data_IF_154890346972
#
_entry.id   IF_154890346972
#
_cell.length_a   1.000
_cell.length_b   1.000
_cell.length_c   1.000
_cell.angle_alpha   90.00
_cell.angle_beta   90.00
_cell.angle_gamma   90.00
#
_symmetry.space_group_name_H-M   'P 1'
#
loop_
_entity.id
_entity.type
_entity.pdbx_description
1 polymer ?
#
# COMPACT_ATOMS: atom_id res chain seq x y z
N UNK A 1 -11.46 16.90 -20.48
CA UNK A 1 -11.86 17.81 -19.32
C UNK A 1 -11.53 17.55 -17.94
N UNK A 2 -11.78 16.06 -17.46
CA UNK A 2 -11.04 15.87 -16.26
C UNK A 2 -9.36 16.37 -15.90
N UNK A 3 -8.89 15.84 -16.36
CA UNK A 3 -7.37 16.28 -16.65
C UNK A 3 -6.84 17.67 -16.51
N UNK A 4 -7.94 18.26 -17.42
CA UNK A 4 -7.64 19.94 -17.42
C UNK A 4 -7.97 20.14 -15.92
N UNK A 5 -8.81 19.71 -14.77
CA UNK A 5 -8.98 20.25 -13.68
C UNK A 5 -7.97 19.89 -12.18
N UNK A 6 -7.27 18.73 -13.18
CA UNK A 6 -6.14 19.06 -12.32
C UNK A 6 -4.53 19.37 -12.91
N UNK A 7 -4.73 20.32 -13.30
CA UNK A 7 -3.83 21.03 -14.16
C UNK A 7 -2.47 20.18 -14.83
N UNK A 8 -3.36 18.78 -15.63
CA UNK A 8 -2.57 17.66 -16.78
C UNK A 8 -1.24 17.10 -15.60
N UNK A 9 -1.53 16.86 -14.70
CA UNK A 9 -0.82 16.44 -13.38
C UNK A 9 -1.35 15.46 -12.33
N UNK A 10 -1.97 14.16 -13.84
CA UNK A 10 -2.67 12.95 -12.86
C UNK A 10 -1.92 11.63 -14.02
N UNK A 11 -2.74 10.46 -12.73
CA UNK A 11 -2.54 9.30 -13.23
C UNK A 11 -3.87 8.62 -13.38
N UNK A 12 -4.04 8.03 -14.56
CA UNK A 12 -4.88 6.86 -15.77
C UNK A 12 -4.21 5.59 -15.18
N UNK A 13 -5.52 5.17 -14.29
CA UNK A 13 -5.13 3.83 -13.67
C UNK A 13 -6.15 2.88 -14.09
N UNK A 14 -5.62 1.65 -14.55
CA UNK A 14 -7.03 0.40 -14.77
C UNK A 14 -7.83 0.21 -13.78
N UNK A 15 -9.32 0.31 -13.76
CA UNK A 15 -10.16 -0.58 -12.70
C UNK A 15 -9.45 -1.88 -12.17
N UNK A 16 -9.14 -3.00 -13.65
CA UNK A 16 -9.11 -4.18 -13.48
C UNK A 16 -7.69 -4.13 -14.20
N UNK A 17 -7.06 -5.61 -13.15
CA UNK A 17 -6.28 -6.43 -13.58
C UNK A 17 -4.35 -5.04 -13.84
N UNK A 18 -4.72 -4.35 -12.95
CA UNK A 18 -3.58 -3.42 -12.77
C UNK A 18 -2.74 -3.85 -11.44
N UNK A 19 -1.52 -4.21 -11.73
CA UNK A 19 -0.20 -4.58 -11.13
C UNK A 19 0.94 -4.04 -11.27
N UNK A 20 2.01 -4.10 -10.28
CA UNK A 20 3.46 -4.08 -11.15
C UNK A 20 3.63 -2.54 -11.64
N UNK A 21 2.57 -1.48 -11.67
CA UNK A 21 2.48 -0.50 -12.47
C UNK A 21 2.21 -0.47 -13.59
N UNK A 22 1.57 -1.69 -14.32
CA UNK A 22 0.94 -2.25 -15.47
C UNK A 22 -0.43 -1.34 -15.56
N UNK A 23 -1.12 -0.60 -16.69
CA UNK A 23 -2.32 0.11 -16.51
C UNK A 23 -2.13 1.36 -15.60
N UNK A 24 -0.95 1.95 -15.40
CA UNK A 24 -0.94 2.90 -15.05
C UNK A 24 -0.05 4.15 -16.17
N UNK A 25 -0.86 4.90 -15.87
CA UNK A 25 -0.27 5.91 -17.18
C UNK A 25 0.14 7.41 -16.77
N UNK A 26 0.67 8.42 -16.53
CA UNK A 26 1.13 9.38 -16.54
C UNK A 26 0.61 10.53 -17.71
N UNK A 27 -0.05 10.89 -17.13
CA UNK A 27 -0.81 12.17 -18.16
C UNK A 27 0.11 13.72 -18.02
N UNK A 28 0.37 14.50 -19.19
CA UNK A 28 0.97 15.55 -19.03
C UNK A 28 0.22 15.89 -20.07
N UNK A 29 0.21 17.92 -20.22
CA UNK A 29 -0.01 18.38 -21.71
C UNK A 29 0.50 17.85 -22.68
N UNK A 30 1.76 16.85 -22.55
CA UNK A 30 2.31 16.84 -24.17
C UNK A 30 2.17 15.34 -24.45
N UNK A 31 1.12 14.77 -23.78
CA UNK A 31 1.27 13.27 -24.11
C UNK A 31 -0.64 13.25 -24.13
N UNK A 32 -1.27 13.99 -24.21
CA UNK A 32 -2.72 13.89 -24.20
C UNK A 32 -3.11 13.28 -25.51
N UNK A 33 -2.50 12.94 -26.53
CA UNK A 33 -2.53 12.92 -27.97
C UNK A 33 -3.10 11.19 -28.38
N UNK A 34 -1.78 10.56 -27.16
CA UNK A 34 -2.03 9.00 -26.65
C UNK A 34 -3.21 8.56 -26.37
N UNK A 35 -3.80 9.50 -25.47
CA UNK A 35 -5.43 8.82 -24.82
C UNK A 35 -6.31 8.97 -25.78
N UNK A 36 -6.27 9.25 -26.99
CA UNK A 36 -7.34 9.71 -28.00
C UNK A 36 -8.42 8.77 -27.85
N UNK A 37 -7.72 7.37 -28.21
CA UNK A 37 -8.75 6.32 -28.66
C UNK A 37 -8.76 5.35 -27.37
N UNK A 38 -8.49 5.92 -25.64
CA UNK A 38 -8.82 5.32 -24.97
C UNK A 38 -10.01 4.68 -24.69
N UNK A 39 -10.47 3.71 -24.29
CA UNK A 39 -11.92 3.02 -23.64
C UNK A 39 -11.66 3.61 -21.90
N UNK A 40 -12.28 5.14 -21.66
CA UNK A 40 -11.94 5.76 -20.17
C UNK A 40 -13.05 5.34 -19.35
N UNK A 41 -13.76 4.62 -19.62
CA UNK A 41 -15.22 3.52 -18.97
C UNK A 41 -14.35 2.51 -17.95
N UNK A 42 -13.15 2.35 -18.10
CA UNK A 42 -12.41 1.08 -17.89
C UNK A 42 -11.12 1.67 -16.77
N UNK A 43 -11.20 3.01 -17.17
CA UNK A 43 -9.76 3.81 -16.45
C UNK A 43 -10.14 4.71 -15.06
N UNK A 44 -9.87 5.05 -14.22
CA UNK A 44 -10.09 5.70 -13.18
C UNK A 44 -9.04 6.78 -13.11
N UNK A 45 -9.40 8.18 -13.62
CA UNK A 45 -8.35 9.49 -13.51
C UNK A 45 -7.82 10.13 -11.90
N UNK A 46 -6.51 9.94 -11.43
CA UNK A 46 -6.33 10.21 -9.89
C UNK A 46 -5.69 11.73 -10.13
N UNK A 47 -5.58 12.35 -9.09
CA UNK A 47 -4.60 13.48 -9.41
C UNK A 47 -3.42 12.96 -8.86
N UNK A 48 -2.21 13.59 -9.04
CA UNK A 48 -0.98 13.18 -9.30
C UNK A 48 -0.52 13.60 -7.84
N UNK A 49 -0.09 12.64 -6.86
CA UNK A 49 0.39 13.31 -5.62
C UNK A 49 2.31 13.41 -5.58
N UNK A 50 2.11 14.74 -5.18
CA UNK A 50 3.90 15.13 -4.62
C UNK A 50 3.85 14.78 -3.32
N UNK A 51 4.79 13.11 -3.09
CA UNK A 51 4.77 13.00 -1.67
C UNK A 51 6.49 12.53 -1.39
N UNK A 52 6.53 12.78 -0.08
CA UNK A 52 7.53 12.97 0.49
C UNK A 52 8.22 11.26 0.83
N UNK A 53 7.69 10.24 1.02
CA UNK A 53 7.72 8.97 1.53
C UNK A 53 6.11 8.20 1.44
N UNK A 54 6.83 6.62 0.60
CA UNK A 54 5.70 5.45 0.77
C UNK A 54 5.99 4.99 2.05
N UNK A 55 4.93 4.40 2.47
CA UNK A 55 4.82 3.68 3.54
C UNK A 55 3.62 2.65 3.47
N UNK A 56 4.17 1.67 4.15
CA UNK A 56 2.84 0.07 3.92
C UNK A 56 3.21 -0.29 5.81
N UNK A 57 1.50 -0.64 5.86
CA UNK A 57 1.11 -1.13 7.37
C UNK A 57 0.60 -2.65 6.38
N UNK A 58 0.54 -3.45 6.97
CA UNK A 58 -0.07 -4.98 7.14
C UNK A 58 -1.09 -4.96 8.33
N UNK A 59 -2.19 -4.75 8.10
CA UNK A 59 -3.35 -5.54 9.06
C UNK A 59 -3.84 -6.53 8.98
N UNK A 60 -3.87 -8.06 9.69
CA UNK A 60 -4.54 -9.25 9.75
C UNK A 60 -6.06 -8.59 10.64
N UNK A 61 -6.67 -9.77 10.56
CA UNK A 61 -7.80 -9.53 11.46
C UNK A 61 -8.88 -10.93 11.33
N UNK A 62 -9.29 -11.09 12.64
CA UNK A 62 -10.04 -11.97 12.48
C UNK A 62 -10.86 -11.69 12.98
N UNK A 63 -12.01 -12.98 13.45
CA UNK A 63 -13.31 -12.66 14.38
C UNK A 63 -13.37 -11.92 15.50
N UNK A 64 -12.15 -11.98 15.85
CA UNK A 64 -12.19 -12.20 17.32
C UNK A 64 -10.88 -10.68 17.61
N UNK A 65 -9.97 -10.53 16.71
CA UNK A 65 -9.07 -9.76 17.05
C UNK A 65 -8.57 -8.45 15.68
N UNK A 66 -7.31 -7.89 15.52
CA UNK A 66 -7.13 -7.28 15.08
C UNK A 66 -5.81 -7.12 15.12
N UNK A 67 -4.66 -7.41 14.43
CA UNK A 67 -3.27 -7.11 14.70
C UNK A 67 -2.69 -6.16 13.36
N UNK A 68 -1.40 -5.70 14.24
CA UNK A 68 -0.50 -4.78 12.91
C UNK A 68 0.66 -5.38 12.64
N UNK A 69 1.52 -5.43 11.07
CA UNK A 69 2.72 -5.71 11.26
C UNK A 69 3.74 -4.34 11.52
N UNK A 70 4.47 -3.75 12.03
CA UNK A 70 4.74 -2.86 11.90
C UNK A 70 5.43 -2.10 10.47
N UNK A 71 5.10 -0.65 10.86
CA UNK A 71 5.29 0.01 9.57
C UNK A 71 6.59 0.40 8.85
N UNK A 72 6.50 0.10 7.49
CA UNK A 72 7.87 0.00 6.62
C UNK A 72 7.71 1.19 5.54
N UNK A 73 8.17 1.83 5.22
CA UNK A 73 8.99 2.64 4.31
C UNK A 73 9.40 1.99 2.83
N UNK A 74 8.48 1.98 2.16
CA UNK A 74 8.82 1.51 0.34
C UNK A 74 9.47 2.61 -0.55
N UNK A 75 10.65 1.95 -1.52
CA UNK A 75 11.10 2.60 -2.57
C UNK A 75 10.65 1.77 -3.67
N UNK A 76 9.46 2.60 -4.22
CA UNK A 76 9.73 1.80 -5.91
C UNK A 76 10.23 2.98 -7.27
N UNK A 77 10.13 2.29 -7.46
CA UNK A 77 11.13 2.29 -9.37
C UNK A 77 10.01 2.08 -10.54
N UNK A 78 9.68 3.07 -11.22
CA UNK A 78 8.93 2.77 -12.43
C UNK A 78 7.56 1.63 -11.81
N UNK A 79 6.81 2.45 -10.95
CA UNK A 79 5.76 1.39 -9.98
C UNK A 79 6.08 0.57 -9.47
N UNK A 80 7.05 -0.39 -9.46
CA UNK A 80 7.15 -1.18 -9.33
C UNK A 80 8.27 -1.14 -7.90
N UNK A 81 7.37 -1.80 -6.52
CA UNK A 81 8.61 -2.32 -4.98
C UNK A 81 9.46 -2.82 -5.47
N UNK A 82 10.93 -1.71 -4.83
CA UNK A 82 11.92 -2.06 -4.66
C UNK A 82 12.40 -3.27 -3.78
N UNK A 83 12.35 -1.68 -2.75
CA UNK A 83 12.73 -2.00 -1.11
C UNK A 83 11.86 -1.76 -0.39
N UNK A 84 11.62 -2.21 0.80
CA UNK A 84 11.21 -1.95 2.12
C UNK A 84 12.29 -2.19 3.13
N UNK A 85 11.64 -0.91 4.28
CA UNK A 85 12.86 -0.41 5.17
C UNK A 85 12.26 -1.02 6.59
N UNK A 86 12.24 -1.54 7.22
CA UNK A 86 11.94 -1.93 8.91
C UNK A 86 13.49 -1.23 10.22
N UNK A 87 13.25 -0.51 10.88
CA UNK A 87 12.09 0.78 11.00
C UNK A 87 11.76 1.64 9.68
N UNK A 88 10.98 2.09 9.66
CA UNK A 88 10.30 3.00 8.61
C UNK A 88 11.01 4.32 9.48
N UNK A 89 11.66 5.30 8.73
CA UNK A 89 12.24 6.83 9.16
C UNK A 89 11.00 7.41 9.15
N UNK A 90 10.58 7.33 9.95
CA UNK A 90 9.28 8.16 10.37
C UNK A 90 8.78 8.67 11.42
N UNK A 91 8.22 9.87 12.05
CA UNK A 91 7.87 10.05 13.40
C UNK A 91 6.94 8.89 13.96
N UNK A 92 6.83 9.44 15.25
CA UNK A 92 5.79 8.07 16.40
C UNK A 92 4.42 8.59 15.85
N UNK A 93 4.36 9.52 15.40
CA UNK A 93 3.01 10.28 15.15
C UNK A 93 2.50 10.19 14.10
N UNK A 94 3.26 10.27 12.98
CA UNK A 94 3.01 9.15 11.67
C UNK A 94 2.35 8.00 11.59
N UNK A 95 3.23 7.19 12.12
CA UNK A 95 3.37 5.95 12.49
C UNK A 95 2.25 5.66 13.49
N UNK A 96 1.89 6.27 14.45
CA UNK A 96 0.16 5.97 14.85
C UNK A 96 -0.85 6.22 14.21
N UNK A 97 -0.81 7.13 13.56
CA UNK A 97 -2.03 7.94 12.73
C UNK A 97 -2.53 6.79 11.22
N UNK A 98 -0.66 5.85 10.54
CA UNK A 98 -0.93 5.26 9.82
C UNK A 98 -1.49 3.98 10.21
N UNK A 99 -1.12 3.54 11.36
CA UNK A 99 -2.07 2.14 12.53
C UNK A 99 -3.26 2.10 12.37
N UNK A 100 -3.62 3.64 12.94
CA UNK A 100 -4.75 3.84 13.34
C UNK A 100 -5.68 4.21 12.20
N UNK A 101 -5.31 4.91 11.01
CA UNK A 101 -5.83 4.69 9.46
C UNK A 101 -6.62 3.51 9.37
N UNK A 102 -5.38 2.09 9.08
CA UNK A 102 -5.29 1.18 9.01
C UNK A 102 -6.27 0.00 9.74
N UNK A 103 -6.29 0.18 10.88
CA UNK A 103 -7.36 -0.40 11.69
C UNK A 103 -8.85 0.12 11.09
N UNK A 104 -9.15 1.36 11.16
CA UNK A 104 -10.15 1.73 10.96
C UNK A 104 -10.71 1.43 9.41
N UNK A 105 -9.87 1.42 8.69
CA UNK A 105 -10.28 0.72 7.14
C UNK A 105 -10.95 -0.73 7.14
N UNK A 106 -9.79 -1.38 7.83
CA UNK A 106 -9.67 -3.22 7.73
C UNK A 106 -11.04 -3.38 8.52
N UNK A 107 -11.65 -2.51 10.16
CA UNK A 107 -12.83 -2.61 10.33
C UNK A 107 -14.17 -2.12 9.46
N UNK A 108 -14.16 -1.13 8.83
CA UNK A 108 -14.97 -0.40 8.26
C UNK A 108 -15.49 -1.45 6.79
N UNK A 109 -14.47 -2.12 6.31
CA UNK A 109 -14.40 -3.21 4.92
C UNK A 109 -15.24 -4.81 5.78
N UNK A 110 -14.86 -4.62 7.05
CA UNK A 110 -15.36 -6.06 7.85
C UNK A 110 -14.03 -6.74 7.17
N UNK A 111 -12.86 -6.42 6.96
CA UNK A 111 -11.97 -7.54 6.59
C UNK A 111 -11.99 -9.00 7.84
N UNK A 112 -11.98 -10.29 6.91
CA UNK A 112 -11.20 -11.55 7.67
C UNK A 112 -9.74 -11.96 7.28
N UNK A 113 -9.31 -11.97 7.10
CA UNK A 113 -7.79 -11.96 6.82
C UNK A 113 -6.55 -11.04 6.64
N UNK A 114 -5.92 -10.85 5.77
CA UNK A 114 -4.82 -9.95 5.35
C UNK A 114 -4.80 -8.70 4.44
N UNK A 115 -4.47 -7.56 4.91
CA UNK A 115 -4.96 -6.08 4.11
C UNK A 115 -3.76 -5.42 3.94
N UNK A 116 -3.24 -5.46 3.29
CA UNK A 116 -1.82 -4.32 2.93
C UNK A 116 -2.31 -3.27 2.85
N UNK A 117 -2.14 -1.95 3.16
CA UNK A 117 -2.31 -0.80 3.20
C UNK A 117 -1.18 0.43 2.87
N UNK A 118 -0.93 0.77 1.54
CA UNK A 118 0.14 1.72 0.84
C UNK A 118 -0.55 2.90 0.83
N UNK A 119 0.54 3.74 1.92
CA UNK A 119 0.25 5.36 2.07
C UNK A 119 1.39 6.26 1.17
N UNK A 120 0.82 7.32 1.32
CA UNK A 120 1.60 8.80 0.82
C UNK A 120 1.71 9.40 2.16
N UNK A 121 3.09 9.73 2.13
CA UNK A 121 3.87 10.87 3.17
C UNK A 121 3.68 11.76 2.39
N UNK A 122 3.10 13.31 2.79
CA UNK A 122 2.94 14.37 2.32
C UNK A 122 3.90 15.43 2.27
N UNK A 123 4.79 16.83 1.84
CA UNK A 123 5.32 17.14 2.68
C UNK A 123 5.11 18.12 3.86
N UNK A 124 3.58 17.98 3.90
CA UNK A 124 3.16 18.41 5.14
C UNK A 124 2.59 17.59 6.56
N UNK A 125 3.69 16.14 6.29
CA UNK A 125 3.26 15.29 7.08
C UNK A 125 1.96 14.24 6.90
N UNK A 126 0.92 15.26 6.27
CA UNK A 126 -0.22 14.25 6.08
C UNK A 126 -0.17 12.70 5.35
N UNK A 127 -1.32 12.30 6.04
CA UNK A 127 -1.19 10.98 5.26
C UNK A 127 -2.24 10.45 4.12
N UNK A 128 -1.91 10.13 2.85
CA UNK A 128 -3.43 9.71 2.00
C UNK A 128 -3.07 8.38 2.10
N UNK A 129 -4.06 8.18 2.07
CA UNK A 129 -3.83 6.44 1.09
C UNK A 129 -4.07 5.90 -0.52
N UNK A 130 -3.27 5.13 -0.52
CA UNK A 130 -3.06 4.98 -1.87
C UNK A 130 -3.52 3.97 -2.28
N UNK A 131 -3.38 2.58 -1.99
CA UNK A 131 -4.06 1.34 -2.43
C UNK A 131 -4.15 0.40 -1.15
N UNK A 132 -5.32 -0.01 -1.55
CA UNK A 132 -5.43 -1.36 -0.67
C UNK A 132 -5.57 -2.57 -1.16
N UNK A 133 -4.94 -3.89 -1.02
CA UNK A 133 -4.39 -4.76 -1.38
C UNK A 133 -4.88 -6.14 -0.29
N UNK A 134 -6.33 -6.55 -0.25
CA UNK A 134 -6.94 -7.69 0.47
C UNK A 134 -6.57 -8.72 0.18
N UNK A 135 -5.29 -8.93 0.31
CA UNK A 135 -4.39 -10.31 -0.06
C UNK A 135 -2.74 -9.94 0.60
N UNK A 136 -1.92 -11.36 0.38
CA UNK A 136 -0.10 -11.29 1.10
C UNK A 136 0.35 -10.13 -0.04
N UNK A 137 0.73 -9.24 0.40
CA UNK A 137 1.44 -7.99 -0.38
C UNK A 137 3.00 -8.20 -0.17
N UNK A 138 3.81 -7.60 -1.81
CA UNK A 138 4.82 -7.46 -1.89
C UNK A 138 5.69 -6.84 -0.69
N UNK A 139 5.17 -5.60 -0.24
CA UNK A 139 5.45 -4.76 0.70
C UNK A 139 5.65 -5.54 2.38
N UNK A 140 4.65 -6.59 2.55
CA UNK A 140 4.79 -7.83 3.91
C UNK A 140 6.05 -8.62 3.89
N UNK A 141 6.39 -9.17 2.59
CA UNK A 141 6.94 -9.76 2.43
C UNK A 141 8.43 -10.16 3.38
N UNK A 142 8.90 -8.68 3.97
CA UNK A 142 9.99 -9.06 4.95
C UNK A 142 9.93 -9.82 6.11
N UNK A 143 8.38 -9.52 6.40
CA UNK A 143 8.03 -10.43 7.74
C UNK A 143 8.39 -11.83 7.65
N UNK A 144 8.69 -12.31 6.76
CA UNK A 144 9.12 -13.86 6.41
C UNK A 144 10.21 -14.13 7.08
N UNK A 145 11.26 -13.52 6.90
CA UNK A 145 12.51 -13.73 7.59
C UNK A 145 12.81 -13.00 9.00
N UNK A 146 12.21 -11.90 8.89
CA UNK A 146 12.05 -10.77 9.76
C UNK A 146 11.41 -10.87 11.07
N UNK A 147 10.34 -11.95 11.05
CA UNK A 147 9.14 -11.78 11.94
C UNK A 147 9.33 -13.33 12.99
N UNK A 148 8.70 -13.35 13.59
CA UNK A 148 8.45 -15.13 14.62
C UNK A 148 7.02 -15.13 13.51
N UNK A 149 6.27 -14.26 13.13
CA UNK A 149 4.87 -14.59 12.18
C UNK A 149 5.19 -14.04 11.17
N UNK A 150 4.79 -14.30 9.85
CA UNK A 150 4.70 -14.03 8.54
C UNK A 150 3.87 -13.09 8.34
N UNK A 151 3.31 -12.46 7.65
CA UNK A 151 1.61 -12.12 6.99
C UNK A 151 1.13 -13.41 6.30
N UNK A 152 2.08 -14.70 6.07
CA UNK A 152 1.16 -15.79 5.37
C UNK A 152 0.82 -16.70 6.80
N UNK A 153 1.93 -16.52 7.30
CA UNK A 153 1.08 -17.04 9.00
C UNK A 153 0.04 -16.95 9.52
N UNK A 154 0.32 -15.90 9.62
CA UNK A 154 -1.15 -14.59 10.37
C UNK A 154 -2.48 -14.56 9.27
N UNK A 155 -2.28 -14.59 8.25
CA UNK A 155 -3.16 -15.09 6.73
C UNK A 155 -3.77 -16.34 7.47
N UNK A 156 -3.41 -17.43 7.28
CA UNK A 156 -3.80 -18.79 7.85
C UNK A 156 -4.53 -18.65 9.20
N UNK A 157 -3.46 -18.45 9.91
CA UNK A 157 -4.25 -18.49 11.49
C UNK A 157 -6.09 -17.34 11.56
N UNK A 158 -5.74 -16.67 10.94
CA UNK A 158 -7.06 -15.62 10.87
C UNK A 158 -8.22 -16.62 10.22
N UNK A 159 -7.90 -17.34 8.93
CA UNK A 159 -9.00 -17.93 8.26
C UNK A 159 -9.65 -19.12 9.31
N UNK A 160 -8.29 -20.21 9.31
CA UNK A 160 -8.89 -21.53 9.99
C UNK A 160 -8.86 -21.56 11.93
N UNK A 161 -8.32 -20.72 12.08
CA UNK A 161 -8.06 -20.92 13.45
C UNK A 161 -8.09 -19.50 14.58
N UNK A 162 -8.83 -18.42 13.67
CA UNK A 162 -9.30 -17.17 14.18
C UNK A 162 -8.89 -16.94 15.42
N UNK A 163 -7.14 -17.26 15.71
CA UNK A 163 -6.36 -17.07 16.68
C UNK A 163 -4.99 -16.20 15.91
N UNK A 164 -4.95 -14.86 16.33
CA UNK A 164 -3.35 -14.21 15.28
C UNK A 164 -2.57 -13.85 16.57
N UNK A 165 -1.58 -14.07 16.13
CA UNK A 165 -0.32 -13.76 16.50
C UNK A 165 0.70 -12.37 16.64
N UNK A 166 0.73 -11.33 17.54
CA UNK A 166 1.30 -10.09 17.31
C UNK A 166 2.56 -10.78 16.41
N UNK A 167 3.09 -9.94 15.51
CA UNK A 167 4.65 -10.13 14.91
C UNK A 167 5.29 -9.57 15.62
N UNK A 168 6.60 -10.22 16.13
CA UNK A 168 7.65 -9.51 16.63
C UNK A 168 8.80 -9.79 15.84
N UNK A 169 9.77 -8.47 15.58
CA UNK A 169 10.56 -8.57 14.94
C UNK A 169 11.89 -8.61 15.38
N UNK A 170 12.76 -9.23 14.43
CA UNK A 170 14.19 -9.79 14.97
C UNK A 170 14.98 -8.36 15.21
N UNK A 171 14.81 -7.47 14.38
CA UNK A 171 15.76 -6.40 13.93
C UNK A 171 15.43 -5.76 12.98
N UNK A 172 16.67 -4.57 12.73
CA UNK A 172 16.08 -4.01 11.21
C UNK A 172 16.41 -4.50 10.40
N UNK A 173 15.92 -4.16 9.32
CA UNK A 173 15.73 -5.09 8.11
C UNK A 173 15.50 -4.79 6.67
N UNK A 174 15.91 -4.43 5.76
CA UNK A 174 16.00 -4.24 4.28
C UNK A 174 15.28 -5.48 3.60
N UNK A 175 14.32 -5.72 2.75
CA UNK A 175 13.91 -6.24 2.01
C UNK A 175 13.84 -5.39 0.70
N UNK A 176 14.66 -6.40 -0.69
CA UNK A 176 15.03 -6.22 -1.55
C UNK A 176 14.14 -7.12 -2.84
N UNK A 177 13.60 -6.45 -3.36
CA UNK A 177 12.64 -7.47 -4.89
C UNK A 177 13.53 -7.19 -5.68
N UNK A 178 13.98 -8.98 -5.87
CA UNK A 178 15.11 -9.01 -7.33
C UNK A 178 13.98 -9.28 -8.61
N UNK A 179 14.11 -8.17 -9.26
CA UNK A 179 13.24 -8.35 -10.69
C UNK A 179 14.24 -7.76 -11.94
#
# INVERSE_FOLDING_TARGET
YASKSFSYKCILKSKELGYDGKGQYKINKNNLDIFKEFNFKNFILEKFVDFKKEISVVVVKSKESTINYPTVENIHKKSILRESFYPAKISKEIESEAIIKSFEIANHISLNGVLAIEMFILKNNQILINELAPRPHNSGHWSMDACNESQYDNLINSIFFNELKPPKVIGKCRMINLI
#
